data_IF_648536154400
#
_entry.id   IF_648536154400
#
_cell.length_a   1.000
_cell.length_b   1.000
_cell.length_c   1.000
_cell.angle_alpha   90.00
_cell.angle_beta   90.00
_cell.angle_gamma   90.00
#
_symmetry.space_group_name_H-M   'P 1'
#
loop_
_entity.id
_entity.type
_entity.pdbx_description
1 polymer ?
#
# COMPACT_ATOMS: atom_id res chain seq x y z
N UNK A 1 2.27 27.50 -3.11
CA UNK A 1 3.44 27.64 -1.90
C UNK A 1 2.77 26.66 -0.31
N UNK A 2 1.53 27.66 0.31
CA UNK A 2 1.23 27.37 1.13
C UNK A 2 0.79 25.71 1.45
N UNK A 3 -0.44 25.56 -0.01
CA UNK A 3 -0.21 23.89 0.27
C UNK A 3 0.11 23.00 0.12
N UNK A 4 1.78 23.07 -0.85
CA UNK A 4 2.67 22.07 -0.53
C UNK A 4 3.44 22.22 0.70
N UNK A 5 3.42 23.33 1.56
CA UNK A 5 4.42 23.19 2.85
C UNK A 5 3.58 22.19 3.56
N UNK A 6 1.87 22.35 3.57
CA UNK A 6 1.25 21.79 4.76
C UNK A 6 1.05 20.26 4.11
N UNK A 7 1.16 19.72 2.81
CA UNK A 7 1.12 18.30 2.58
C UNK A 7 2.21 17.72 2.92
N UNK A 8 3.22 18.04 2.98
CA UNK A 8 4.42 17.71 3.52
C UNK A 8 4.86 18.07 4.49
N UNK A 9 3.99 18.82 5.57
CA UNK A 9 4.44 18.69 7.23
C UNK A 9 3.34 17.55 7.60
N UNK A 10 2.19 17.44 7.00
CA UNK A 10 1.47 16.13 7.18
C UNK A 10 1.90 14.78 6.80
N UNK A 11 2.85 15.03 6.08
CA UNK A 11 3.45 13.37 5.29
C UNK A 11 4.94 13.28 5.94
N UNK A 12 5.40 13.95 7.00
CA UNK A 12 6.83 13.87 7.54
C UNK A 12 6.79 12.09 8.16
N UNK A 13 5.90 12.14 8.80
CA UNK A 13 5.79 10.93 10.01
C UNK A 13 6.14 9.31 8.90
N UNK A 14 5.53 9.65 7.55
CA UNK A 14 6.44 8.19 6.46
C UNK A 14 7.21 9.21 5.81
N UNK A 15 7.55 10.72 5.00
CA UNK A 15 8.53 10.65 4.43
C UNK A 15 9.99 10.61 5.04
N UNK A 16 9.90 11.10 6.43
CA UNK A 16 11.46 10.72 6.78
C UNK A 16 11.63 9.63 7.31
N UNK A 17 11.03 8.38 7.60
CA UNK A 17 11.29 6.90 7.70
C UNK A 17 11.70 6.74 6.11
N UNK A 18 11.11 6.75 5.03
CA UNK A 18 10.83 6.54 3.43
C UNK A 18 12.64 7.06 3.14
N UNK A 19 12.63 7.94 3.08
CA UNK A 19 13.80 8.77 2.91
C UNK A 19 15.14 8.28 3.59
N UNK A 20 14.98 7.54 4.85
CA UNK A 20 16.36 7.47 5.97
C UNK A 20 16.57 5.70 5.69
N UNK A 21 15.47 5.24 5.09
CA UNK A 21 15.78 3.48 4.74
C UNK A 21 15.89 3.68 2.96
N UNK A 22 15.68 4.86 2.05
CA UNK A 22 15.85 5.01 1.01
C UNK A 22 17.35 4.89 0.47
N UNK A 23 18.19 5.06 1.20
CA UNK A 23 19.77 5.06 1.94
C UNK A 23 20.26 3.83 2.36
N UNK A 24 19.56 2.42 2.79
CA UNK A 24 19.79 1.26 3.04
C UNK A 24 20.31 0.40 1.49
N UNK A 25 21.15 0.17 1.19
CA UNK A 25 21.28 -1.44 -0.03
C UNK A 25 19.79 -2.68 -0.32
N UNK A 26 18.72 -2.05 -0.19
CA UNK A 26 17.53 -3.01 -0.77
C UNK A 26 17.24 -3.02 -1.97
N UNK A 27 16.20 -4.04 -2.24
CA UNK A 27 16.30 -4.42 -3.46
C UNK A 27 15.08 -3.59 -3.89
N UNK A 28 14.68 -2.81 -4.42
CA UNK A 28 13.83 -1.87 -4.82
C UNK A 28 13.27 -1.75 -7.04
N UNK A 29 13.94 -2.55 -7.09
CA UNK A 29 13.44 -2.91 -8.48
C UNK A 29 13.23 -4.30 -9.02
N UNK A 30 12.08 -4.70 -9.48
CA UNK A 30 11.94 -5.87 -10.05
C UNK A 30 12.27 -6.25 -11.27
N UNK A 31 13.16 -7.68 -11.42
CA UNK A 31 13.28 -7.74 -12.38
C UNK A 31 11.88 -8.33 -13.23
N UNK A 32 11.17 -7.69 -14.15
CA UNK A 32 10.13 -8.77 -14.48
C UNK A 32 10.10 -9.85 -15.81
N UNK A 33 10.28 -10.80 -15.12
CA UNK A 33 10.64 -12.88 -15.92
C UNK A 33 9.32 -12.35 -17.00
N UNK A 34 9.64 -13.00 -18.15
CA UNK A 34 8.90 -13.19 -19.21
C UNK A 34 7.45 -12.61 -20.04
N UNK A 35 6.88 -12.11 -18.52
CA UNK A 35 5.62 -11.90 -19.62
C UNK A 35 5.63 -9.99 -19.67
N UNK A 36 5.28 -9.31 -21.15
CA UNK A 36 5.12 -8.14 -21.15
C UNK A 36 3.73 -7.46 -20.05
N UNK A 37 4.26 -6.50 -19.73
CA UNK A 37 3.09 -5.87 -18.72
C UNK A 37 1.55 -5.37 -19.69
N UNK A 38 1.73 -5.14 -20.66
CA UNK A 38 0.59 -5.29 -21.73
C UNK A 38 -0.20 -6.42 -21.27
N UNK A 39 0.14 -7.80 -21.46
CA UNK A 39 -0.48 -9.16 -21.07
C UNK A 39 -1.30 -9.15 -19.80
N UNK A 40 -1.05 -7.99 -18.55
CA UNK A 40 -1.03 -8.14 -17.25
C UNK A 40 -2.18 -6.88 -17.56
N UNK A 41 -2.71 -6.33 -18.55
CA UNK A 41 -3.72 -5.38 -18.54
C UNK A 41 -5.24 -5.73 -18.68
N UNK A 42 -5.82 -4.77 -18.30
CA UNK A 42 -7.52 -5.45 -18.30
C UNK A 42 -7.94 -5.37 -19.94
N UNK A 43 -8.80 -6.34 -20.04
CA UNK A 43 -9.57 -6.81 -21.53
C UNK A 43 -10.48 -5.29 -21.20
N UNK A 44 -11.06 -5.40 -22.38
CA UNK A 44 -12.00 -4.44 -22.18
C UNK A 44 -13.51 -5.03 -21.47
N UNK A 45 -13.85 -6.10 -21.68
CA UNK A 45 -15.12 -6.80 -21.45
C UNK A 45 -14.97 -6.38 -19.78
N UNK A 46 -14.19 -6.38 -19.14
CA UNK A 46 -13.13 -6.66 -17.37
C UNK A 46 -13.73 -5.30 -16.78
N UNK A 47 -13.08 -3.83 -17.48
CA UNK A 47 -14.08 -2.81 -17.37
C UNK A 47 -15.01 -2.87 -16.74
N UNK A 48 -15.99 -3.47 -17.48
CA UNK A 48 -17.39 -3.75 -17.56
C UNK A 48 -18.09 -4.32 -15.99
N UNK A 49 -17.23 -5.53 -15.89
CA UNK A 49 -17.64 -6.62 -14.81
C UNK A 49 -18.20 -5.68 -13.68
N UNK A 50 -19.59 -6.50 -13.41
CA UNK A 50 -20.03 -6.31 -11.93
C UNK A 50 -19.77 -7.19 -10.95
N UNK A 51 -19.70 -8.46 -11.44
CA UNK A 51 -19.59 -9.70 -10.55
C UNK A 51 -18.00 -9.75 -10.20
N UNK A 52 -17.54 -10.01 -9.15
CA UNK A 52 -16.17 -10.41 -8.29
C UNK A 52 -15.77 -11.58 -9.23
N UNK A 53 -14.53 -11.55 -9.91
CA UNK A 53 -13.64 -12.92 -9.67
C UNK A 53 -13.08 -13.57 -8.29
N UNK A 54 -13.42 -14.18 -7.78
CA UNK A 54 -13.14 -14.32 -6.66
C UNK A 54 -11.94 -14.51 -6.39
N UNK A 55 -11.02 -14.50 -6.60
CA UNK A 55 -9.32 -14.45 -6.70
C UNK A 55 -8.77 -13.22 -5.94
N UNK A 56 -7.53 -13.18 -6.09
CA UNK A 56 -6.28 -12.51 -5.56
C UNK A 56 -5.32 -12.08 -6.53
N UNK A 57 -5.50 -13.03 -7.69
CA UNK A 57 -4.63 -12.89 -9.02
C UNK A 57 -4.79 -12.45 -10.03
N UNK A 58 -3.63 -12.01 -10.42
CA UNK A 58 -3.78 -11.26 -11.59
C UNK A 58 -3.91 -12.74 -12.63
N UNK A 59 -4.33 -12.49 -14.04
CA UNK A 59 -4.29 -13.81 -15.15
C UNK A 59 -3.39 -12.81 -15.84
N UNK A 60 -2.41 -13.59 -16.79
CA UNK A 60 -2.20 -12.88 -18.56
C UNK A 60 -3.74 -13.29 -19.26
N UNK A 61 -3.38 -12.31 -20.32
CA UNK A 61 -4.31 -12.58 -20.94
C UNK A 61 -5.24 -13.90 -22.00
N UNK A 62 -4.02 -14.78 -21.59
CA UNK A 62 -4.12 -16.21 -22.33
C UNK A 62 -5.41 -16.80 -21.56
N UNK A 63 -5.28 -16.24 -20.17
CA UNK A 63 -6.05 -17.36 -18.86
C UNK A 63 -7.63 -17.00 -19.00
N UNK A 64 -7.83 -15.86 -19.78
CA UNK A 64 -8.72 -15.12 -19.47
C UNK A 64 -9.48 -14.46 -18.02
N UNK A 65 -10.55 -14.32 -18.11
CA UNK A 65 -11.12 -13.78 -16.60
C UNK A 65 -11.52 -14.63 -15.86
N UNK A 66 -11.83 -15.71 -16.27
CA UNK A 66 -12.31 -16.46 -14.94
C UNK A 66 -10.92 -16.45 -13.84
N UNK A 67 -11.87 -16.86 -12.54
CA UNK A 67 -11.02 -16.21 -11.48
C UNK A 67 -10.13 -15.20 -11.23
N UNK A 68 -9.93 -14.96 -11.43
CA UNK A 68 -9.15 -13.47 -12.28
C UNK A 68 -9.68 -12.36 -11.02
N UNK A 69 -8.09 -11.36 -10.32
CA UNK A 69 -8.52 -10.19 -9.34
C UNK A 69 -9.87 -9.19 -9.84
N UNK A 70 -11.13 -8.83 -9.19
CA UNK A 70 -11.90 -8.00 -9.84
C UNK A 70 -11.75 -6.00 -10.18
N UNK A 71 -11.58 -6.26 -11.17
CA UNK A 71 -10.65 -4.93 -11.81
C UNK A 71 -11.86 -3.96 -12.09
N UNK A 72 -12.85 -4.51 -12.33
CA UNK A 72 -14.39 -2.97 -13.21
C UNK A 72 -14.17 -2.35 -12.27
N UNK A 73 -14.48 -1.02 -13.32
CA UNK A 73 -15.04 0.29 -12.75
C UNK A 73 -16.29 -0.21 -11.89
N UNK A 74 -17.08 -0.76 -11.68
CA UNK A 74 -18.36 -1.24 -10.71
C UNK A 74 -19.18 -0.73 -11.13
N UNK A 75 -20.76 -0.64 -10.95
CA UNK A 75 -21.97 -0.25 -11.52
C UNK A 75 -21.86 1.37 -11.24
N UNK A 76 -21.72 1.52 -10.23
CA UNK A 76 -21.50 2.82 -10.03
C UNK A 76 -21.17 3.77 -10.70
N UNK A 77 -20.01 3.49 -11.35
CA UNK A 77 -19.15 4.46 -11.62
C UNK A 77 -19.97 3.77 -13.26
N UNK A 78 -19.89 2.72 -13.79
CA UNK A 78 -20.50 3.06 -15.25
C UNK A 78 -21.92 3.75 -15.25
N UNK A 79 -22.74 3.87 -14.38
CA UNK A 79 -24.12 5.04 -14.72
C UNK A 79 -23.41 6.23 -14.13
N UNK A 80 -22.26 7.05 -13.35
CA UNK A 80 -21.76 8.39 -13.78
C UNK A 80 -21.16 8.34 -14.76
N UNK A 81 -20.53 7.63 -15.45
CA UNK A 81 -20.33 7.65 -17.51
C UNK A 81 -21.70 7.81 -18.28
N UNK A 82 -22.55 6.89 -17.99
CA UNK A 82 -24.04 7.09 -18.31
C UNK A 82 -24.58 8.31 -18.15
N UNK A 83 -24.32 8.81 -16.58
CA UNK A 83 -25.02 10.65 -16.69
C UNK A 83 -24.06 11.32 -17.09
N UNK A 84 -22.76 11.29 -16.84
CA UNK A 84 -22.03 12.10 -17.82
C UNK A 84 -22.62 12.34 -19.41
N UNK A 85 -22.31 11.43 -19.72
CA UNK A 85 -22.92 11.31 -21.15
C UNK A 85 -24.21 12.22 -21.66
N UNK A 86 -25.69 11.62 -20.96
CA UNK A 86 -26.31 12.27 -21.10
C UNK A 86 -26.69 13.87 -20.75
N UNK A 87 -25.69 13.96 -19.78
CA UNK A 87 -25.26 15.89 -19.54
C UNK A 87 -24.94 15.90 -20.09
N UNK A 88 -23.81 15.73 -20.93
CA UNK A 88 -23.14 16.39 -21.96
C UNK A 88 -23.90 16.54 -22.95
N UNK A 89 -24.94 15.71 -23.65
CA UNK A 89 -25.92 16.13 -24.50
C UNK A 89 -26.68 16.93 -24.50
N UNK A 90 -27.23 17.09 -23.53
CA UNK A 90 -28.28 17.90 -22.68
C UNK A 90 -28.04 19.01 -22.62
N UNK A 91 -26.53 19.64 -22.41
CA UNK A 91 -25.98 20.52 -21.94
C UNK A 91 -26.06 21.68 -22.97
N UNK A 92 -25.94 23.30 -22.77
CA UNK A 92 -26.00 24.23 -23.53
C UNK A 92 -24.41 24.19 -24.03
N UNK A 93 -24.23 24.49 -25.33
CA UNK A 93 -22.92 24.69 -25.68
C UNK A 93 -22.35 25.52 -25.27
N UNK A 94 -22.79 26.87 -24.49
CA UNK A 94 -22.37 28.37 -24.53
C UNK A 94 -22.07 27.76 -23.03
N UNK A 95 -22.48 26.87 -22.00
CA UNK A 95 -22.19 26.73 -20.44
C UNK A 95 -20.68 26.15 -20.65
N UNK A 96 -19.34 26.62 -20.57
CA UNK A 96 -18.30 26.09 -19.91
C UNK A 96 -18.21 25.39 -19.17
N UNK A 97 -17.54 23.62 -19.52
CA UNK A 97 -17.24 23.20 -17.92
C UNK A 97 -15.93 23.89 -17.39
N UNK A 98 -16.07 23.82 -16.21
CA UNK A 98 -15.31 24.49 -15.20
C UNK A 98 -13.90 23.38 -15.41
N UNK A 99 -12.60 24.23 -15.19
CA UNK A 99 -11.44 23.57 -15.30
C UNK A 99 -11.04 22.38 -14.90
N UNK A 100 -12.13 22.29 -13.29
CA UNK A 100 -11.05 21.41 -12.57
C UNK A 100 -11.99 19.76 -13.12
N UNK A 101 -12.98 19.91 -13.63
CA UNK A 101 -13.94 18.77 -14.40
C UNK A 101 -13.33 18.41 -15.61
N UNK A 102 -12.98 18.89 -16.51
CA UNK A 102 -12.03 18.53 -17.54
C UNK A 102 -10.78 18.20 -17.64
N UNK A 103 -9.90 18.28 -16.49
CA UNK A 103 -9.37 17.95 -16.20
C UNK A 103 -9.42 16.25 -15.33
N UNK A 104 -10.72 16.11 -14.77
CA UNK A 104 -10.75 14.83 -13.62
C UNK A 104 -11.61 14.08 -15.08
N UNK A 105 -11.92 14.45 -16.14
CA UNK A 105 -12.70 13.78 -17.23
C UNK A 105 -11.60 13.08 -18.04
N UNK A 106 -10.38 14.20 -18.19
CA UNK A 106 -9.29 13.64 -19.06
C UNK A 106 -8.20 12.70 -18.31
N UNK A 107 -8.21 12.46 -17.03
CA UNK A 107 -7.22 11.91 -16.45
C UNK A 107 -7.67 11.18 -16.19
N UNK A 108 -9.18 10.30 -15.79
CA UNK A 108 -9.78 10.15 -15.77
C UNK A 108 -9.64 8.32 -17.05
N UNK A 109 -9.93 9.29 -18.49
CA UNK A 109 -10.11 8.71 -19.37
C UNK A 109 -8.59 7.97 -19.56
N UNK A 110 -7.59 8.70 -19.85
CA UNK A 110 -6.24 8.25 -19.30
C UNK A 110 -5.88 6.92 -19.03
N UNK A 111 -6.17 7.47 -17.91
CA UNK A 111 -6.05 6.13 -16.54
C UNK A 111 -6.84 5.07 -16.61
N UNK A 112 -8.02 4.94 -17.27
CA UNK A 112 -8.83 3.57 -17.87
C UNK A 112 -8.12 3.42 -18.81
N UNK A 113 -7.48 3.86 -20.20
CA UNK A 113 -6.75 3.55 -21.20
C UNK A 113 -5.02 2.69 -21.05
N UNK A 114 -4.23 3.43 -19.80
CA UNK A 114 -3.56 2.96 -18.75
C UNK A 114 -3.72 1.78 -18.36
N UNK A 115 -4.60 1.88 -17.70
CA UNK A 115 -4.76 0.26 -17.25
C UNK A 115 -5.55 -0.82 -17.82
N UNK A 116 -5.53 -0.51 -19.73
CA UNK A 116 -6.35 -1.73 -20.43
C UNK A 116 -4.95 -2.52 -21.40
N UNK A 117 -5.03 -3.86 -21.47
CA UNK A 117 -4.10 -4.34 -22.37
C UNK A 117 -4.39 -3.87 -23.99
N UNK A 118 -4.91 -3.04 -24.06
CA UNK A 118 -5.35 -2.07 -25.59
C UNK A 118 -4.19 -1.25 -25.54
N UNK A 119 -3.74 -0.40 -24.35
CA UNK A 119 -2.36 0.28 -24.36
C UNK A 119 -1.14 -0.27 -25.14
N UNK A 120 -0.04 0.80 -25.75
CA UNK A 120 0.90 -0.34 -26.41
C UNK A 120 2.07 -0.68 -25.77
N UNK A 121 2.07 -1.28 -24.40
CA UNK A 121 3.15 -1.17 -23.47
C UNK A 121 4.05 -1.53 -24.28
N UNK A 122 4.09 -2.82 -25.31
CA UNK A 122 4.56 -4.08 -25.97
C UNK A 122 5.95 -2.93 -26.63
N UNK A 123 5.43 -1.99 -27.77
CA UNK A 123 5.67 -0.79 -28.64
C UNK A 123 6.03 -0.13 -27.70
N UNK A 124 5.92 0.63 -26.73
CA UNK A 124 6.71 1.49 -26.21
C UNK A 124 7.73 1.18 -25.41
N UNK A 125 7.99 0.05 -24.44
CA UNK A 125 9.42 -0.92 -24.33
C UNK A 125 10.31 -0.89 -25.02
N UNK A 126 10.36 -0.92 -26.55
CA UNK A 126 10.97 -0.10 -27.68
C UNK A 126 12.33 0.48 -27.26
N UNK A 127 11.02 1.97 -26.45
CA UNK A 127 12.02 3.15 -26.55
C UNK A 127 12.97 3.14 -25.17
N UNK A 128 14.11 3.81 -25.20
CA UNK A 128 15.03 3.75 -23.49
C UNK A 128 14.12 4.56 -22.44
N UNK A 129 14.19 5.44 -22.54
CA UNK A 129 12.89 6.32 -21.70
C UNK A 129 11.80 5.82 -21.31
N UNK A 130 10.77 5.20 -22.23
CA UNK A 130 9.83 4.62 -21.78
C UNK A 130 9.86 3.10 -20.94
N UNK A 131 10.90 2.57 -21.78
CA UNK A 131 11.13 0.97 -21.11
C UNK A 131 11.41 1.26 -19.70
N UNK A 132 11.92 2.53 -19.06
CA UNK A 132 12.34 2.16 -17.61
C UNK A 132 11.23 2.79 -16.76
N UNK A 133 10.63 3.80 -17.45
CA UNK A 133 9.24 4.19 -16.83
C UNK A 133 8.33 2.81 -17.04
N UNK A 134 7.90 2.14 -17.66
CA UNK A 134 7.06 0.96 -17.47
C UNK A 134 7.52 0.00 -17.25
N UNK A 135 9.15 -0.13 -17.12
CA UNK A 135 9.56 -1.22 -16.45
C UNK A 135 8.83 -0.90 -14.04
N UNK A 136 8.85 0.22 -14.22
CA UNK A 136 8.64 0.80 -12.33
C UNK A 136 7.17 0.74 -12.43
N UNK A 137 6.08 0.28 -13.47
CA UNK A 137 4.84 0.32 -13.04
C UNK A 137 4.65 -0.97 -12.16
N UNK A 138 5.28 -1.73 -12.70
CA UNK A 138 4.92 -3.23 -11.94
C UNK A 138 3.84 -4.11 -12.63
N UNK A 139 2.59 -3.24 -12.86
CA UNK A 139 1.38 -3.60 -13.29
C UNK A 139 0.32 -2.60 -13.89
N UNK A 140 -0.47 -2.61 -14.86
CA UNK A 140 -1.53 -1.77 -15.25
C UNK A 140 -2.66 -1.46 -14.48
N UNK A 141 -3.61 -2.50 -13.73
CA UNK A 141 -4.20 -2.37 -12.89
C UNK A 141 -4.12 -1.07 -11.68
N UNK A 142 -2.90 -1.01 -11.60
CA UNK A 142 -2.25 0.18 -10.47
C UNK A 142 -2.90 1.37 -10.83
N UNK A 143 -3.19 1.55 -12.09
CA UNK A 143 -4.02 3.32 -12.88
C UNK A 143 -5.63 3.16 -12.17
N UNK A 144 -5.89 1.91 -11.91
CA UNK A 144 -7.47 2.36 -11.40
C UNK A 144 -7.86 2.77 -9.94
N UNK A 145 -6.66 2.84 -9.09
CA UNK A 145 -6.42 3.77 -8.32
C UNK A 145 -6.90 5.07 -8.46
N UNK A 146 -6.16 6.10 -9.47
CA UNK A 146 -6.53 7.27 -10.12
C UNK A 146 -8.00 7.11 -10.68
N UNK A 147 -8.12 6.00 -11.34
CA UNK A 147 -9.67 6.13 -11.71
C UNK A 147 -10.94 6.21 -10.77
N UNK A 148 -9.92 5.63 -10.18
CA UNK A 148 -11.18 5.70 -8.79
C UNK A 148 -11.49 7.07 -8.47
N UNK A 149 -9.92 7.55 -7.89
CA UNK A 149 -9.99 9.30 -7.63
C UNK A 149 -11.03 9.93 -8.75
N UNK A 150 -10.45 10.44 -9.38
CA UNK A 150 -11.22 10.99 -10.68
C UNK A 150 -12.30 10.92 -11.17
N UNK A 151 -12.89 9.87 -11.27
CA UNK A 151 -14.17 9.40 -11.62
C UNK A 151 -15.17 9.75 -10.42
N UNK A 152 -15.19 9.57 -9.04
CA UNK A 152 -15.48 10.00 -7.65
C UNK A 152 -15.43 11.74 -8.04
N UNK A 153 -14.32 12.73 -8.39
CA UNK A 153 -14.31 13.89 -8.75
C UNK A 153 -15.80 13.86 -9.52
N UNK A 154 -15.59 13.22 -10.80
CA UNK A 154 -16.54 13.39 -11.67
C UNK A 154 -17.67 13.24 -11.48
N UNK A 155 -18.17 12.03 -10.57
CA UNK A 155 -19.73 11.82 -9.76
C UNK A 155 -20.00 13.26 -9.11
N UNK A 156 -19.14 13.67 -7.96
CA UNK A 156 -19.24 14.98 -7.67
C UNK A 156 -19.76 15.71 -8.29
N UNK A 157 -19.30 16.16 -9.67
CA UNK A 157 -19.85 17.25 -10.53
C UNK A 157 -21.41 17.15 -11.32
N UNK A 158 -21.57 15.85 -11.63
CA UNK A 158 -22.46 15.28 -12.39
C UNK A 158 -23.73 15.29 -11.45
N UNK A 159 -23.22 14.77 -10.31
CA UNK A 159 -24.52 15.30 -9.20
C UNK A 159 -24.80 16.45 -9.03
N UNK A 160 -23.92 17.63 -8.74
CA UNK A 160 -24.03 19.11 -8.48
C UNK A 160 -24.54 19.71 -9.52
N UNK A 161 -24.42 19.22 -11.01
CA UNK A 161 -25.70 19.44 -12.35
C UNK A 161 -26.40 19.21 -12.25
N UNK A 162 -26.83 17.88 -12.01
CA UNK A 162 -28.24 17.41 -12.13
C UNK A 162 -29.15 18.31 -11.16
N UNK A 163 -28.61 18.88 -9.82
CA UNK A 163 -29.35 19.90 -8.59
C UNK A 163 -30.17 20.65 -9.13
N UNK A 164 -29.18 21.21 -10.67
CA UNK A 164 -30.04 22.42 -11.35
C UNK A 164 -30.95 22.20 -11.99
N UNK A 165 -30.85 20.78 -12.97
CA UNK A 165 -32.27 20.61 -13.59
C UNK A 165 -33.55 19.48 -13.12
N UNK A 166 -33.01 19.18 -12.13
CA UNK A 166 -34.13 18.44 -11.07
C UNK A 166 -34.46 18.61 -10.17
N UNK A 167 -35.47 18.14 -10.00
CA UNK A 167 -36.88 18.42 -8.62
C UNK A 167 -35.67 18.40 -7.16
N UNK A 168 -35.86 18.80 -6.25
CA UNK A 168 -35.25 18.40 -4.86
C UNK A 168 -35.41 16.89 -4.39
N UNK A 169 -36.52 16.25 -4.49
CA UNK A 169 -36.91 14.48 -4.51
C UNK A 169 -36.32 13.87 -5.29
N UNK A 170 -36.15 14.11 -6.58
CA UNK A 170 -35.75 13.44 -7.51
C UNK A 170 -34.02 13.40 -7.51
N UNK A 171 -33.58 14.61 -6.76
CA UNK A 171 -32.23 14.69 -6.43
C UNK A 171 -31.70 13.66 -5.59
N UNK A 172 -31.92 14.18 -4.64
CA UNK A 172 -32.10 13.30 -3.43
C UNK A 172 -32.20 11.43 -3.57
N UNK A 173 -32.63 11.32 -4.15
CA UNK A 173 -33.34 9.76 -5.10
C UNK A 173 -32.11 9.45 -5.49
N UNK A 174 -31.55 10.19 -6.75
CA UNK A 174 -30.36 10.08 -7.76
C UNK A 174 -29.34 10.05 -6.75
N UNK A 175 -28.83 10.50 -5.67
CA UNK A 175 -28.24 11.06 -4.37
C UNK A 175 -27.80 9.23 -3.74
N UNK A 176 -29.27 8.97 -3.56
CA UNK A 176 -29.59 7.86 -2.31
C UNK A 176 -28.84 6.36 -3.65
N UNK A 177 -29.78 6.62 -4.27
CA UNK A 177 -29.20 5.57 -5.78
C UNK A 177 -27.99 5.22 -6.08
N UNK A 178 -27.13 6.33 -6.31
CA UNK A 178 -25.42 6.08 -6.53
C UNK A 178 -24.99 5.32 -5.02
N UNK A 179 -25.36 5.97 -4.16
CA UNK A 179 -24.79 6.07 -2.69
C UNK A 179 -24.80 4.39 -2.53
N UNK A 180 -26.19 4.21 -2.60
CA UNK A 180 -26.80 2.52 -2.73
C UNK A 180 -25.47 1.73 -3.56
N UNK A 181 -25.52 2.00 -4.55
CA UNK A 181 -24.82 1.45 -5.70
C UNK A 181 -23.41 0.97 -5.29
N UNK A 182 -22.79 2.05 -4.39
CA UNK A 182 -21.79 2.01 -4.01
C UNK A 182 -21.57 0.99 -2.96
N UNK A 183 -22.49 1.78 -1.93
CA UNK A 183 -22.17 1.03 -1.16
C UNK A 183 -22.26 -0.93 -1.26
N UNK A 184 -23.48 -1.51 -2.07
CA UNK A 184 -24.18 -2.53 -2.92
C UNK A 184 -22.83 -3.49 -3.21
N UNK A 185 -21.77 -2.54 -4.10
CA UNK A 185 -20.61 -2.76 -5.03
C UNK A 185 -19.73 -3.03 -3.67
N UNK A 186 -19.50 -2.39 -3.26
CA UNK A 186 -18.19 -2.57 -2.08
C UNK A 186 -18.65 -3.94 -1.35
N UNK A 187 -19.48 -4.10 -0.55
CA UNK A 187 -20.01 -5.05 0.28
C UNK A 187 -19.88 -6.46 -0.90
N UNK A 188 -20.23 -6.65 -1.87
CA UNK A 188 -20.57 -7.88 -2.46
C UNK A 188 -19.02 -8.14 -2.63
N UNK A 189 -17.62 -6.87 -3.13
CA UNK A 189 -16.59 -7.43 -3.25
C UNK A 189 -16.00 -7.91 -2.27
N UNK A 190 -16.48 -7.27 -0.82
CA UNK A 190 -15.52 -7.48 0.25
C UNK A 190 -16.14 -8.85 0.61
N UNK A 191 -17.16 -9.04 0.94
CA UNK A 191 -17.78 -10.36 1.13
C UNK A 191 -17.69 -11.42 0.39
N UNK A 192 -17.43 -11.14 -1.02
CA UNK A 192 -16.92 -12.46 -2.00
C UNK A 192 -15.47 -12.74 -1.45
N UNK A 193 -14.69 -11.58 -1.38
CA UNK A 193 -13.11 -11.74 -0.48
C UNK A 193 -13.41 -12.50 0.91
N UNK A 194 -14.08 -12.08 1.94
CA UNK A 194 -13.78 -12.50 3.58
C UNK A 194 -14.57 -14.32 2.90
N UNK A 195 -15.75 -14.40 2.22
CA UNK A 195 -16.52 -15.72 1.87
C UNK A 195 -15.68 -17.10 1.31
N UNK A 196 -14.58 -16.22 0.09
CA UNK A 196 -13.51 -17.19 -0.86
C UNK A 196 -12.45 -17.36 -0.31
N UNK A 197 -11.78 -16.65 0.26
CA UNK A 197 -10.09 -16.31 0.74
C UNK A 197 -10.25 -16.55 2.64
N UNK A 198 -9.26 -17.74 2.42
CA UNK A 198 -8.75 -17.51 3.87
C UNK A 198 -8.52 -16.59 4.60
N UNK A 199 -8.95 -16.08 5.99
CA UNK A 199 -8.59 -14.93 6.47
C UNK A 199 -6.55 -15.18 7.12
N UNK A 200 -6.21 -14.62 6.09
CA UNK A 200 -4.10 -14.31 6.22
C UNK A 200 -4.29 -13.52 7.92
N UNK A 201 -3.77 -14.04 8.51
CA UNK A 201 -3.40 -13.26 9.48
C UNK A 201 -2.19 -12.83 9.62
N UNK A 202 -1.49 -11.77 9.09
CA UNK A 202 -0.28 -11.26 8.62
C UNK A 202 0.55 -11.07 9.91
N UNK A 203 -0.14 -10.77 11.04
CA UNK A 203 0.26 -11.16 12.52
C UNK A 203 0.70 -11.84 13.17
N UNK A 204 0.14 -13.36 12.76
CA UNK A 204 0.61 -14.63 13.81
C UNK A 204 2.19 -14.80 13.75
N UNK A 205 3.12 -15.68 14.81
CA UNK A 205 3.99 -15.51 15.04
C UNK A 205 4.61 -16.04 14.20
N UNK A 206 4.01 -17.33 13.42
CA UNK A 206 4.13 -17.78 12.18
C UNK A 206 4.20 -17.21 10.85
N UNK A 207 2.96 -16.23 11.05
CA UNK A 207 3.51 -15.02 9.77
C UNK A 207 4.24 -14.11 9.64
N UNK A 208 4.80 -13.64 10.66
CA UNK A 208 6.16 -13.08 10.70
C UNK A 208 7.02 -13.94 10.09
N UNK A 209 7.14 -14.87 9.96
CA UNK A 209 8.14 -15.32 9.28
C UNK A 209 7.65 -16.27 7.95
N UNK A 210 6.55 -15.67 7.89
CA UNK A 210 5.70 -17.03 6.44
C UNK A 210 5.23 -15.77 5.71
N UNK A 211 5.12 -14.39 5.87
CA UNK A 211 4.40 -13.46 5.23
C UNK A 211 4.71 -11.64 5.30
N UNK A 212 5.72 -11.44 5.85
CA UNK A 212 5.78 -9.91 6.20
C UNK A 212 6.13 -9.76 4.26
N UNK A 213 5.58 -9.11 3.82
CA UNK A 213 5.56 -8.52 1.93
C UNK A 213 6.29 -8.87 1.39
N UNK A 214 7.69 -9.91 1.90
CA UNK A 214 8.86 -10.02 1.32
C UNK A 214 9.27 -11.63 1.13
N UNK A 215 8.86 -12.00 2.05
CA UNK A 215 9.92 -13.70 2.11
C UNK A 215 8.40 -14.49 1.30
N UNK A 216 6.83 -14.49 1.67
CA UNK A 216 6.14 -15.64 1.19
C UNK A 216 5.81 -15.52 0.05
N UNK A 217 5.22 -14.31 -0.73
CA UNK A 217 5.25 -14.32 -2.03
C UNK A 217 6.54 -14.67 -2.63
N UNK A 218 7.56 -14.42 -2.00
CA UNK A 218 8.80 -14.52 -3.03
C UNK A 218 9.03 -15.91 -2.88
N UNK A 219 8.66 -16.68 -2.24
CA UNK A 219 9.17 -18.13 -2.02
C UNK A 219 7.69 -19.38 -2.91
N UNK A 220 6.51 -18.38 -3.34
CA UNK A 220 5.93 -18.94 -4.60
C UNK A 220 6.09 -18.37 -6.28
N UNK A 221 6.82 -16.95 -6.27
CA UNK A 221 7.26 -17.03 -6.91
C UNK A 221 8.20 -15.94 -6.88
N UNK A 222 9.54 -16.39 -7.35
CA UNK A 222 10.89 -15.76 -6.97
C UNK A 222 11.08 -14.41 -7.82
N UNK A 223 9.93 -13.68 -9.12
CA UNK A 223 10.09 -12.98 -9.25
C UNK A 223 8.83 -11.49 -8.49
N UNK A 224 8.03 -12.11 -7.65
CA UNK A 224 7.74 -11.02 -6.91
C UNK A 224 7.43 -10.72 -5.64
N UNK A 225 7.45 -9.42 -5.09
CA UNK A 225 7.86 -9.70 -3.26
C UNK A 225 8.95 -9.81 -2.92
N UNK A 226 10.01 -9.27 -3.77
CA UNK A 226 11.25 -9.53 -3.19
C UNK A 226 11.64 -8.00 -2.55
N UNK A 227 10.75 -7.06 -3.24
CA UNK A 227 11.27 -5.63 -3.00
C UNK A 227 11.29 -5.64 -1.31
N UNK A 228 12.01 -4.59 -1.08
CA UNK A 228 12.70 -4.16 0.06
C UNK A 228 13.78 -4.98 0.73
N UNK A 229 13.79 -6.35 0.02
CA UNK A 229 15.04 -7.39 1.13
C UNK A 229 16.32 -6.57 0.77
N UNK A 230 17.53 -7.08 1.58
CA UNK A 230 18.58 -6.87 1.43
C UNK A 230 18.88 -7.17 0.03
N UNK A 231 20.05 -6.41 -0.78
CA UNK A 231 20.33 -7.16 -2.36
C UNK A 231 21.19 -8.27 -1.90
N UNK A 232 21.68 -8.92 -0.96
CA UNK A 232 22.42 -10.39 -0.71
C UNK A 232 21.91 -11.39 -0.47
N UNK A 233 19.88 -11.15 0.07
CA UNK A 233 19.28 -11.88 0.30
C UNK A 233 18.91 -12.59 -0.90
N UNK A 234 19.27 -14.17 -0.75
CA UNK A 234 18.62 -14.98 -1.71
C UNK A 234 17.14 -15.65 -1.05
N UNK A 235 16.18 -15.85 -1.36
CA UNK A 235 15.12 -16.02 -1.12
C UNK A 235 15.51 -17.92 -1.18
N UNK A 236 15.48 -18.13 -1.97
CA UNK A 236 15.40 -19.40 -2.44
C UNK A 236 15.85 -20.12 -1.12
N UNK A 237 16.68 -19.45 -0.37
CA UNK A 237 18.02 -20.03 0.53
C UNK A 237 17.58 -19.61 2.31
N UNK A 238 16.25 -18.78 2.18
CA UNK A 238 15.53 -18.35 3.41
C UNK A 238 15.34 -19.63 4.27
N UNK A 239 15.75 -19.95 5.62
CA UNK A 239 15.71 -21.02 6.48
C UNK A 239 14.88 -20.01 7.84
N UNK A 240 13.90 -20.77 8.14
CA UNK A 240 13.26 -20.75 9.56
C UNK A 240 13.99 -21.08 10.79
N UNK A 241 14.84 -21.89 10.57
CA UNK A 241 15.46 -22.15 12.21
C UNK A 241 16.63 -21.05 12.41
N UNK A 242 16.49 -21.36 13.66
CA UNK A 242 17.55 -20.35 14.18
C UNK A 242 19.17 -21.18 14.21
N UNK A 243 20.10 -20.41 13.81
CA UNK A 243 21.48 -20.82 13.51
C UNK A 243 22.42 -20.02 15.20
N UNK A 244 23.32 -21.56 15.72
CA UNK A 244 24.03 -20.84 16.57
C UNK A 244 25.26 -20.70 16.60
N UNK A 245 25.99 -19.84 16.32
CA UNK A 245 27.76 -20.13 16.18
C UNK A 245 28.44 -20.97 16.63
N UNK A 246 27.94 -21.72 17.50
CA UNK A 246 28.76 -22.93 18.24
C UNK A 246 27.36 -23.83 18.85
N UNK A 247 28.04 -25.25 19.00
CA UNK A 247 26.95 -26.07 19.75
C UNK A 247 27.33 -25.85 21.17
N UNK A 248 27.98 -24.90 21.71
CA UNK A 248 28.03 -24.60 23.50
C UNK A 248 27.51 -23.56 24.00
N UNK A 249 26.65 -23.25 22.61
CA UNK A 249 25.78 -22.44 22.90
C UNK A 249 23.75 -22.84 22.86
N UNK A 250 23.43 -23.20 23.88
CA UNK A 250 22.49 -23.57 24.51
C UNK A 250 20.95 -22.64 24.74
N UNK A 251 20.23 -22.85 23.63
CA UNK A 251 19.23 -22.06 23.70
C UNK A 251 18.00 -22.03 24.79
N UNK A 252 17.40 -21.99 25.61
CA UNK A 252 16.74 -22.53 26.10
C UNK A 252 15.27 -22.54 26.47
N UNK A 253 14.55 -21.40 25.54
CA UNK A 253 13.28 -20.82 25.26
C UNK A 253 13.25 -19.98 24.65
N UNK A 254 12.52 -19.87 23.58
CA UNK A 254 12.47 -18.36 22.45
C UNK A 254 10.51 -17.95 22.69
N UNK A 255 10.24 -16.75 22.47
CA UNK A 255 9.15 -16.45 22.26
C UNK A 255 8.99 -15.53 21.17
N UNK A 256 8.68 -15.70 19.85
CA UNK A 256 8.51 -14.52 18.98
C UNK A 256 7.13 -14.04 18.98
N UNK A 257 6.93 -12.70 19.09
CA UNK A 257 5.72 -11.86 19.46
C UNK A 257 5.85 -10.86 18.27
N UNK A 258 5.51 -11.57 16.62
CA UNK A 258 5.68 -10.14 15.58
C UNK A 258 7.16 -10.33 15.29
N UNK A 259 7.19 -8.60 14.85
CA UNK A 259 9.01 -8.62 15.19
C UNK A 259 10.10 -8.04 16.14
N UNK A 260 9.40 -9.42 17.50
CA UNK A 260 9.68 -9.05 18.55
C UNK A 260 9.72 -10.30 19.23
N UNK A 261 11.61 -10.97 19.15
CA UNK A 261 12.07 -11.87 19.80
C UNK A 261 12.30 -11.61 20.95
N UNK A 262 12.08 -12.56 22.07
CA UNK A 262 12.87 -13.02 23.24
C UNK A 262 13.25 -14.07 23.61
N UNK A 263 14.53 -14.18 23.91
CA UNK A 263 15.17 -15.74 23.70
C UNK A 263 16.00 -15.85 25.38
N UNK A 264 15.94 -16.61 25.32
CA UNK A 264 16.78 -17.35 26.53
C UNK A 264 17.57 -18.00 26.59
N UNK A 265 19.20 -17.56 26.70
CA UNK A 265 20.47 -18.81 26.01
C UNK A 265 21.43 -18.13 26.66
N UNK A 266 22.08 -19.15 27.27
CA UNK A 266 23.87 -19.63 27.81
C UNK A 266 24.54 -19.84 26.60
N UNK A 267 25.57 -18.77 26.77
CA UNK A 267 27.19 -19.19 26.14
C UNK A 267 28.06 -19.85 27.63
N UNK A 268 28.56 -21.08 27.43
CA UNK A 268 29.24 -21.42 28.29
C UNK A 268 30.87 -20.97 27.44
N UNK A 269 30.77 -20.74 26.78
CA UNK A 269 32.68 -20.22 26.11
C UNK A 269 33.26 -18.76 26.68
N UNK A 270 34.14 -19.12 26.34
CA UNK A 270 35.25 -18.04 27.07
C UNK A 270 35.18 -16.74 25.90
N UNK A 271 34.63 -17.38 25.07
CA UNK A 271 34.50 -16.13 23.48
C UNK A 271 33.55 -15.79 22.84
N UNK A 272 33.33 -14.89 22.31
CA UNK A 272 31.81 -14.33 21.88
C UNK A 272 31.87 -15.01 20.91
N UNK A 273 30.73 -15.25 20.60
CA UNK A 273 29.47 -15.97 19.74
C UNK A 273 28.28 -15.73 18.70
N UNK A 274 27.42 -15.96 18.05
CA UNK A 274 26.39 -15.49 18.01
C UNK A 274 25.13 -16.43 17.71
N UNK A 275 23.96 -15.79 17.61
CA UNK A 275 23.18 -16.29 17.47
C UNK A 275 22.10 -15.36 16.28
N UNK A 276 21.73 -16.29 15.41
CA UNK A 276 21.03 -15.46 14.03
C UNK A 276 19.35 -16.10 13.98
N UNK A 277 18.17 -15.14 14.03
CA UNK A 277 17.44 -15.64 14.33
C UNK A 277 16.44 -15.37 13.07
N UNK A 278 15.17 -16.29 13.23
CA UNK A 278 14.76 -16.15 11.62
C UNK A 278 14.04 -14.73 10.92
N UNK A 279 14.47 -13.36 11.09
CA UNK A 279 14.06 -12.48 10.60
C UNK A 279 15.12 -11.54 10.22
N UNK A 280 14.75 -10.82 8.86
CA UNK A 280 15.55 -10.05 7.82
C UNK A 280 16.10 -9.35 8.36
N UNK A 281 17.26 -8.57 9.03
CA UNK A 281 17.72 -7.58 9.20
C UNK A 281 17.20 -6.30 8.16
N UNK A 282 16.92 -5.07 9.34
CA UNK A 282 17.13 -4.38 8.86
C UNK A 282 18.05 -2.81 10.03
N UNK A 283 18.32 -2.04 9.34
CA UNK A 283 18.57 -0.76 10.44
C UNK A 283 17.52 -0.26 11.02
N UNK A 284 17.83 -0.55 12.70
CA UNK A 284 16.85 0.23 13.90
C UNK A 284 16.75 -1.48 14.89
N UNK A 285 16.82 -2.33 14.61
CA UNK A 285 16.39 -3.36 15.49
C UNK A 285 18.10 -3.41 16.39
N UNK A 286 17.36 -3.55 17.35
CA UNK A 286 18.59 -3.56 18.44
C UNK A 286 18.04 -4.69 19.56
N UNK A 287 19.18 -5.37 20.11
CA UNK A 287 19.28 -6.74 21.13
C UNK A 287 19.61 -5.93 22.22
N UNK A 288 18.14 -6.47 23.56
CA UNK A 288 18.59 -5.66 25.05
C UNK A 288 18.23 -6.83 25.95
N UNK A 289 19.64 -7.03 26.60
CA UNK A 289 19.50 -7.90 28.04
C UNK A 289 18.56 -7.17 28.99
N UNK A 290 17.36 -8.35 29.07
CA UNK A 290 15.89 -7.91 30.22
C UNK A 290 16.70 -7.58 31.13
N UNK A 291 17.34 -8.19 31.84
CA UNK A 291 17.59 -8.17 33.19
C UNK A 291 18.60 -6.38 33.45
N UNK A 292 19.57 -6.27 32.76
CA UNK A 292 20.52 -5.28 33.34
C UNK A 292 20.51 -4.25 32.32
N UNK A 293 19.02 -4.12 30.71
CA UNK A 293 19.47 -3.38 30.02
C UNK A 293 20.30 -3.04 29.15
N UNK A 294 21.05 -3.87 28.99
CA UNK A 294 23.15 -4.00 28.92
C UNK A 294 22.42 -4.33 27.00
N UNK A 295 22.45 -3.44 25.95
CA UNK A 295 22.61 -3.39 24.66
C UNK A 295 23.79 -4.66 24.18
N UNK A 296 23.35 -5.26 23.51
CA UNK A 296 24.23 -6.67 22.80
C UNK A 296 24.23 -5.85 21.37
N UNK A 297 25.01 -6.53 20.31
CA UNK A 297 25.74 -5.73 19.13
C UNK A 297 24.61 -6.95 18.44
N UNK A 298 23.95 -6.35 17.12
CA UNK A 298 23.38 -6.69 16.41
C UNK A 298 23.75 -6.00 14.98
N UNK A 299 24.11 -6.96 14.10
CA UNK A 299 24.33 -6.97 12.75
C UNK A 299 23.43 -7.85 11.68
N UNK A 300 24.28 -7.90 10.79
CA UNK A 300 23.52 -8.54 9.45
C UNK A 300 24.49 -9.32 9.51
N UNK A 301 23.20 -10.47 9.47
CA UNK A 301 24.56 -11.93 9.38
C UNK A 301 23.98 -12.55 8.23
N UNK A 302 24.07 -13.57 7.82
CA UNK A 302 24.26 -14.79 6.67
C UNK A 302 23.15 -14.80 5.97
N UNK A 303 22.73 -14.77 4.71
CA UNK A 303 21.47 -14.40 3.91
C UNK A 303 20.64 -12.89 4.19
N UNK A 304 21.15 -12.21 5.06
CA UNK A 304 20.04 -10.85 5.13
C UNK A 304 19.60 -11.16 6.85
N UNK A 305 19.50 -12.04 7.39
CA UNK A 305 19.17 -12.23 8.46
C UNK A 305 19.73 -11.49 9.98
N UNK A 306 19.13 -11.03 10.91
CA UNK A 306 19.20 -10.62 12.36
C UNK A 306 20.63 -11.35 12.62
N UNK A 307 21.68 -11.09 12.96
CA UNK A 307 22.65 -11.79 14.01
C UNK A 307 23.25 -10.78 15.59
N UNK A 308 22.81 -11.41 16.12
CA UNK A 308 23.39 -11.28 17.44
C UNK A 308 24.19 -11.28 18.16
N UNK A 309 25.73 -10.64 18.51
CA UNK A 309 26.15 -11.18 19.00
C UNK A 309 26.37 -11.46 20.72
N UNK A 310 27.25 -12.63 21.01
CA UNK A 310 26.74 -13.19 22.23
C UNK A 310 27.86 -13.02 23.24
N UNK A 311 27.77 -12.06 24.11
CA UNK A 311 29.13 -12.32 24.90
C UNK A 311 29.63 -13.78 25.73
N UNK A 312 30.92 -13.65 26.30
CA UNK A 312 31.20 -15.17 26.71
C UNK A 312 30.74 -15.00 28.18
N UNK A 313 29.89 -15.80 28.68
CA UNK A 313 29.70 -16.26 29.78
C UNK A 313 28.34 -15.80 29.67
N UNK A 314 27.43 -15.52 28.72
CA UNK A 314 26.35 -15.27 29.12
C UNK A 314 25.38 -15.84 29.37
N UNK A 315 24.78 -15.49 30.46
CA UNK A 315 23.42 -16.79 30.96
C UNK A 315 22.49 -15.42 31.06
N UNK A 316 21.23 -15.42 30.33
CA UNK A 316 20.46 -14.30 30.31
C UNK A 316 19.51 -14.59 29.44
N UNK A 317 18.22 -13.69 29.56
CA UNK A 317 17.06 -13.27 28.57
C UNK A 317 17.50 -11.35 27.80
N UNK A 318 17.43 -12.16 26.67
CA UNK A 318 17.78 -10.75 25.87
C UNK A 318 16.33 -10.72 24.40
N UNK A 319 16.13 -9.52 24.13
CA UNK A 319 14.90 -9.36 23.74
C UNK A 319 15.62 -8.26 22.34
N UNK A 320 15.20 -8.94 21.44
CA UNK A 320 15.63 -8.59 19.84
C UNK A 320 14.12 -7.58 19.68
N UNK A 321 14.03 -6.51 19.35
CA UNK A 321 12.95 -4.93 18.77
C UNK A 321 13.53 -4.12 17.73
N UNK A 322 12.51 -3.92 16.96
CA UNK A 322 13.10 -2.53 15.93
C UNK A 322 12.81 -1.46 17.22
N UNK A 323 13.57 -0.72 17.04
CA UNK A 323 13.67 0.52 17.96
C UNK A 323 13.62 2.20 16.72
N UNK A 324 12.54 2.33 16.84
CA UNK A 324 12.42 4.02 16.09
C UNK A 324 13.57 5.17 16.51
N UNK A 325 14.15 5.68 15.52
CA UNK A 325 14.96 6.76 15.85
C UNK A 325 14.09 7.61 16.22
N UNK A 326 15.19 8.63 17.23
CA UNK A 326 14.17 9.49 17.96
C UNK A 326 14.02 10.94 16.53
N UNK A 327 14.42 10.80 15.94
CA UNK A 327 14.17 12.26 14.95
C UNK A 327 12.70 11.63 13.88
N UNK A 328 12.64 9.60 14.05
CA UNK A 328 11.67 9.33 13.30
C UNK A 328 10.03 9.98 13.97
N UNK A 329 10.45 9.80 15.63
CA UNK A 329 9.31 10.41 16.54
C UNK A 329 8.75 11.94 16.27
N UNK A 330 9.86 12.49 16.35
CA UNK A 330 10.06 14.21 15.97
C UNK A 330 8.82 14.24 14.65
N UNK A 331 9.54 13.79 13.39
CA UNK A 331 8.66 13.93 12.30
C UNK A 331 7.24 13.28 12.79
N UNK A 332 6.79 12.48 13.35
CA UNK A 332 5.11 11.98 13.42
C UNK A 332 4.86 13.15 14.48
N UNK A 333 5.53 13.79 15.47
CA UNK A 333 4.68 14.71 16.61
C UNK A 333 4.41 15.97 15.64
N UNK A 334 5.56 15.96 14.59
CA UNK A 334 5.18 17.26 13.25
C UNK A 334 3.70 17.41 12.65
N UNK A 335 3.75 15.80 11.82
CA UNK A 335 2.62 15.18 11.38
C UNK A 335 0.86 15.61 12.12
N UNK A 336 1.10 15.26 13.26
CA UNK A 336 0.34 15.32 14.26
C UNK A 336 -0.58 16.77 14.20
N UNK A 337 0.59 17.30 14.76
CA UNK A 337 0.43 18.92 15.05
C UNK A 337 -0.36 19.41 13.86
N UNK A 338 0.45 19.04 12.88
CA UNK A 338 -0.04 20.05 11.37
C UNK A 338 -1.58 19.45 11.16
N UNK A 339 -1.70 18.32 11.30
CA UNK A 339 -2.72 17.52 11.29
C UNK A 339 -4.18 18.07 11.68
N UNK A 340 -3.80 18.87 13.11
CA UNK A 340 -4.47 19.16 14.53
C UNK A 340 -4.72 20.64 13.79
N UNK A 341 -4.08 21.57 13.51
CA UNK A 341 -3.83 22.84 12.89
C UNK A 341 -4.91 23.11 11.92
N UNK A 342 -4.77 22.29 10.94
CA UNK A 342 -6.01 22.49 9.85
C UNK A 342 -6.96 21.69 10.30
N UNK A 343 -6.90 20.99 11.02
CA UNK A 343 -8.97 20.79 11.16
C UNK A 343 -9.17 21.71 11.74
N UNK A 344 -8.50 22.32 13.04
CA UNK A 344 -8.73 23.82 13.71
C UNK A 344 -9.53 24.88 12.84
N UNK A 345 -8.42 24.93 11.72
CA UNK A 345 -8.40 26.25 10.93
C UNK A 345 -9.58 25.88 10.43
N UNK A 346 -9.75 24.35 9.55
CA UNK A 346 -11.12 24.13 8.49
C UNK A 346 -12.94 24.66 9.86
N UNK A 347 -12.75 23.67 11.04
CA UNK A 347 -13.68 24.42 12.12
C UNK A 347 -13.60 25.54 12.17
N UNK A 348 -12.73 26.54 12.12
CA UNK A 348 -13.10 27.74 12.90
C UNK A 348 -13.65 29.01 11.70
N UNK A 349 -12.87 28.43 10.22
CA UNK A 349 -13.69 28.68 8.77
C UNK A 349 -14.92 28.34 8.81
N UNK A 350 -15.46 27.29 8.74
CA UNK A 350 -17.13 27.07 8.55
C UNK A 350 -17.46 27.38 9.65
N UNK A 351 -17.43 27.66 11.11
CA UNK A 351 -18.08 28.15 11.97
C UNK A 351 -18.10 30.06 11.90
N UNK A 352 -16.94 30.31 11.34
CA UNK A 352 -17.39 31.78 10.85
C UNK A 352 -18.29 31.94 9.40
N UNK A 353 -18.31 31.03 8.81
CA UNK A 353 -18.72 31.27 7.35
C UNK A 353 -20.25 30.85 7.87
N UNK A 354 -20.96 30.26 8.32
CA UNK A 354 -22.40 29.64 9.37
C UNK A 354 -22.59 30.98 10.32
N UNK A 355 -21.80 31.81 11.03
CA UNK A 355 -22.30 32.83 11.43
C UNK A 355 -22.32 33.67 11.01
N UNK A 356 -21.65 33.94 9.57
CA UNK A 356 -21.75 35.23 9.06
C UNK A 356 -23.05 35.34 7.87
N UNK A 357 -23.21 33.89 7.56
CA UNK A 357 -24.54 33.76 6.90
C UNK A 357 -25.88 34.07 7.71
N UNK A 358 -25.89 33.63 9.74
CA UNK A 358 -26.62 34.29 10.02
C UNK A 358 -26.91 35.59 10.52
N UNK A 359 -26.23 36.55 10.03
CA UNK A 359 -25.95 37.70 10.33
C UNK A 359 -26.69 38.80 9.06
N UNK A 360 -27.10 38.03 8.10
CA UNK A 360 -27.36 38.60 7.18
C UNK A 360 -28.85 38.14 6.77
N UNK A 361 -28.99 37.43 7.50
CA UNK A 361 -30.96 36.83 7.73
C UNK A 361 -31.43 37.70 8.61
N UNK A 362 -30.45 38.28 10.20
CA UNK A 362 -31.15 39.01 10.97
C UNK A 362 -31.19 40.42 10.29
#
# INVERSE_FOLDING_TARGET
MKVLIVVIAINLNFIVPFLDYMRENLKVKLFTSGNGIQSMGLPLAQLFAITPGGSARLNGFEMGMQKEMPMGLGITFIVILFLLIIGLIRRDKDDKLCMPFRFAIAISTLAILLSTDIFPYDFLIKFPVLKTLINTLQFPFRFMGIVTVTLTLVACYVVKYANIFYKSKVFWGLILVISGLALYQGLIMSGDILNTKEAVRIYSGEAAVMWDGGIGSAMYSPDYGVEYLPVETDVAAINKSFILGDESVIMHNYNINYNKITINLLNMLSERTFIEVPLIYYRGYEAVDIKTSGRLSVEMGNNGRIRVEIPPQYDGTFRIQFEEPAYWKGAMIISLISTFIIMFIFIKINKNKIISKLKIIL
#
